data_IF_691103421447
#
_entry.id   IF_691103421447
#
_cell.length_a   1.000
_cell.length_b   1.000
_cell.length_c   1.000
_cell.angle_alpha   90.00
_cell.angle_beta   90.00
_cell.angle_gamma   90.00
#
_symmetry.space_group_name_H-M   'P 1'
#
loop_
_entity.id
_entity.type
_entity.pdbx_description
1 polymer ?
#
# COMPACT_ATOMS: atom_id res chain seq x y z
N UNK A 1 -6.03 7.18 -12.91
CA UNK A 1 -5.03 6.19 -12.15
C UNK A 1 -4.93 4.84 -12.70
N UNK A 2 -5.98 4.25 -13.13
CA UNK A 2 -5.42 3.17 -14.02
C UNK A 2 -4.64 2.68 -15.13
N UNK A 3 -5.16 3.33 -16.06
CA UNK A 3 -3.83 3.54 -16.83
C UNK A 3 -2.43 4.56 -17.26
N UNK A 4 -3.13 5.23 -16.33
CA UNK A 4 -1.74 6.34 -15.74
C UNK A 4 -0.54 5.08 -15.50
N UNK A 5 -1.18 4.55 -14.15
CA UNK A 5 -0.30 3.64 -14.00
C UNK A 5 0.34 2.03 -14.19
N UNK A 6 -0.49 1.53 -14.59
CA UNK A 6 -0.90 -0.21 -15.14
C UNK A 6 -0.72 -0.32 -16.51
N UNK A 7 -1.16 0.40 -17.35
CA UNK A 7 -1.16 -0.12 -19.27
C UNK A 7 -0.21 -0.73 -19.33
N UNK A 8 0.03 -1.47 -20.17
CA UNK A 8 1.21 -2.51 -20.01
C UNK A 8 2.49 -1.51 -21.11
N UNK A 9 1.49 -0.79 -22.02
CA UNK A 9 2.75 -0.04 -22.53
C UNK A 9 3.00 1.39 -22.58
N UNK A 10 2.43 1.98 -21.71
CA UNK A 10 2.26 3.70 -21.45
C UNK A 10 1.94 3.88 -20.26
N UNK A 11 1.43 2.86 -19.04
CA UNK A 11 1.82 2.84 -17.25
C UNK A 11 3.06 3.15 -16.78
N UNK A 12 3.17 3.87 -15.71
CA UNK A 12 4.08 4.42 -14.88
C UNK A 12 4.83 3.24 -14.73
N UNK A 13 4.19 2.24 -13.89
CA UNK A 13 4.94 0.93 -13.63
C UNK A 13 5.58 -0.29 -14.47
N UNK A 14 4.89 0.10 -15.63
CA UNK A 14 4.86 -0.52 -16.80
C UNK A 14 6.63 0.23 -17.25
N UNK A 15 6.29 1.22 -17.93
CA UNK A 15 7.38 2.14 -18.69
C UNK A 15 8.88 2.06 -17.92
N UNK A 16 8.67 2.64 -16.43
CA UNK A 16 9.78 3.70 -15.66
C UNK A 16 10.11 2.58 -14.83
N UNK A 17 11.31 1.71 -15.35
CA UNK A 17 11.61 0.65 -14.53
C UNK A 17 13.49 0.87 -14.27
N UNK A 18 13.25 2.17 -14.16
CA UNK A 18 14.63 2.62 -13.69
C UNK A 18 14.61 3.72 -12.65
N UNK A 19 15.06 3.91 -11.71
CA UNK A 19 15.06 4.51 -10.49
C UNK A 19 13.78 4.58 -9.60
N UNK A 20 13.52 3.43 -8.71
CA UNK A 20 12.82 3.39 -7.43
C UNK A 20 14.20 3.04 -6.67
N UNK A 21 14.43 4.23 -6.02
CA UNK A 21 15.56 3.71 -5.16
C UNK A 21 16.76 4.60 -5.33
N UNK A 22 17.56 5.81 -4.00
CA UNK A 22 18.62 6.75 -4.58
C UNK A 22 18.73 7.47 -5.58
N UNK A 23 18.60 7.24 -6.75
CA UNK A 23 18.31 8.30 -8.18
C UNK A 23 16.75 8.42 -8.58
N UNK A 24 15.93 7.92 -7.75
CA UNK A 24 14.97 7.95 -7.77
C UNK A 24 13.73 9.22 -7.61
N UNK A 25 12.67 8.81 -8.15
CA UNK A 25 11.86 9.67 -7.39
C UNK A 25 10.97 9.63 -6.18
N UNK A 26 11.53 8.48 -5.97
CA UNK A 26 11.40 8.44 -4.22
C UNK A 26 12.76 8.44 -3.71
N UNK A 27 12.78 8.52 -2.59
CA UNK A 27 13.40 8.72 -1.56
C UNK A 27 13.40 8.89 0.00
N UNK A 28 11.85 7.98 0.34
CA UNK A 28 11.19 8.55 1.71
C UNK A 28 12.25 8.14 2.99
N UNK A 29 12.47 9.47 3.91
CA UNK A 29 13.55 8.88 4.97
C UNK A 29 13.80 8.02 5.88
N UNK A 30 12.37 7.29 5.89
CA UNK A 30 12.82 6.10 7.13
C UNK A 30 13.13 4.87 6.25
N UNK A 31 12.61 4.75 4.94
CA UNK A 31 13.40 3.80 3.96
C UNK A 31 15.15 3.35 3.60
N UNK A 32 15.46 5.00 4.22
CA UNK A 32 17.36 5.13 3.77
C UNK A 32 17.72 4.07 5.46
N UNK A 33 16.50 4.23 6.48
CA UNK A 33 17.55 3.07 7.34
C UNK A 33 17.18 1.93 7.81
N UNK A 34 17.91 0.86 8.20
CA UNK A 34 17.22 -0.83 8.38
C UNK A 34 16.50 -0.63 9.15
N UNK A 35 15.83 0.26 9.42
CA UNK A 35 14.93 -0.11 10.50
C UNK A 35 13.35 -0.57 10.41
N UNK A 36 13.06 -0.06 9.49
CA UNK A 36 11.40 -0.71 8.94
C UNK A 36 12.24 -2.04 8.41
N UNK A 37 12.96 -2.37 8.01
CA UNK A 37 13.46 -3.90 7.73
C UNK A 37 13.08 -4.88 8.91
N UNK A 38 14.54 -4.23 9.58
CA UNK A 38 14.70 -5.04 11.07
C UNK A 38 13.10 -5.57 11.89
N UNK A 39 12.45 -4.02 11.80
CA UNK A 39 11.00 -4.62 12.95
C UNK A 39 9.98 -5.08 12.47
N UNK A 40 10.05 -5.50 10.44
CA UNK A 40 9.03 -6.39 9.77
C UNK A 40 10.07 -7.72 10.05
N UNK A 41 11.35 -7.68 10.21
CA UNK A 41 11.52 -9.05 10.42
C UNK A 41 11.53 -9.77 11.82
N UNK A 42 11.67 -8.80 12.42
CA UNK A 42 10.90 -9.37 14.04
C UNK A 42 9.84 -9.28 14.07
N UNK A 43 8.72 -8.81 13.63
CA UNK A 43 7.06 -8.92 13.22
C UNK A 43 6.96 -10.23 13.02
N UNK A 44 8.07 -10.65 11.69
CA UNK A 44 7.54 -11.94 10.25
C UNK A 44 7.89 -13.42 11.39
N UNK A 45 9.43 -12.85 12.75
CA UNK A 45 9.68 -14.18 13.19
C UNK A 45 8.64 -14.45 13.72
N UNK A 46 8.04 -13.67 14.79
CA UNK A 46 6.48 -13.78 15.91
C UNK A 46 5.39 -14.29 15.12
N UNK A 47 5.55 -13.92 13.67
CA UNK A 47 4.06 -14.57 12.59
C UNK A 47 3.92 -15.47 12.55
N UNK A 48 5.12 -16.06 12.17
CA UNK A 48 5.35 -17.27 11.60
C UNK A 48 5.37 -18.41 12.81
N UNK A 49 5.74 -18.11 13.84
CA UNK A 49 5.86 -19.05 15.33
C UNK A 49 4.40 -18.90 15.42
N UNK A 50 3.69 -17.63 15.70
CA UNK A 50 2.39 -17.83 16.72
C UNK A 50 1.14 -18.76 15.73
N UNK A 51 1.63 -18.11 14.21
CA UNK A 51 0.44 -18.95 13.66
C UNK A 51 0.79 -20.59 12.92
N UNK A 52 2.32 -20.86 13.09
CA UNK A 52 2.75 -22.16 13.32
C UNK A 52 2.65 -22.58 11.69
N UNK A 53 3.02 -21.41 10.52
CA UNK A 53 3.06 -21.51 8.95
C UNK A 53 4.69 -21.43 8.89
N UNK A 54 5.20 -21.62 7.43
CA UNK A 54 6.71 -21.60 7.38
C UNK A 54 6.53 -20.24 5.93
N UNK A 55 5.28 -20.41 5.14
CA UNK A 55 5.22 -19.15 4.47
C UNK A 55 5.21 -18.12 4.48
N UNK A 56 5.49 -17.31 3.52
CA UNK A 56 5.88 -15.90 3.75
C UNK A 56 5.80 -15.18 2.55
N UNK A 57 4.35 -14.75 2.54
CA UNK A 57 3.99 -13.75 1.16
C UNK A 57 4.43 -12.32 1.16
N UNK A 58 5.33 -11.49 0.22
CA UNK A 58 5.60 -10.03 0.53
C UNK A 58 4.46 -9.60 -1.42
N UNK A 59 3.63 -8.92 -0.82
CA UNK A 59 2.71 -8.19 -2.14
C UNK A 59 3.20 -7.07 -2.71
N UNK A 60 3.99 -7.06 -4.11
CA UNK A 60 4.13 -5.41 -4.65
C UNK A 60 5.77 -5.38 -3.68
N UNK A 61 6.43 -6.55 -4.12
CA UNK A 61 8.22 -6.05 -3.39
C UNK A 61 8.56 -5.21 -3.81
N UNK A 62 7.78 -4.47 -4.88
CA UNK A 62 8.85 -2.63 -5.54
C UNK A 62 10.33 -4.07 -6.02
N UNK A 63 11.86 -3.38 -5.92
CA UNK A 63 12.83 -3.66 -6.37
C UNK A 63 13.14 -4.72 -5.52
N UNK A 64 12.31 -5.59 -4.41
CA UNK A 64 12.79 -6.63 -3.92
C UNK A 64 14.16 -6.28 -2.45
N UNK A 65 14.41 -4.93 -2.71
CA UNK A 65 15.39 -4.94 -1.69
C UNK A 65 14.74 -5.02 -0.05
N UNK A 66 13.49 -4.53 0.00
CA UNK A 66 12.72 -4.80 1.27
C UNK A 66 13.06 -6.16 2.15
N UNK A 67 12.69 -7.02 1.28
CA UNK A 67 12.18 -8.61 1.89
C UNK A 67 13.74 -9.19 1.35
N UNK A 68 14.50 -8.47 0.43
CA UNK A 68 15.99 -9.24 0.75
C UNK A 68 16.77 -8.67 2.60
N UNK A 69 16.06 -7.50 2.83
CA UNK A 69 17.04 -7.04 4.16
C UNK A 69 16.22 -7.70 5.43
N UNK A 70 14.52 -7.93 5.02
CA UNK A 70 14.31 -8.92 6.17
C UNK A 70 14.60 -10.49 6.67
N UNK A 71 14.69 -10.90 5.17
CA UNK A 71 15.46 -12.31 4.73
C UNK A 71 16.72 -12.18 5.59
N UNK A 72 17.58 -11.81 5.31
CA UNK A 72 18.94 -11.28 5.76
C UNK A 72 18.91 -11.16 7.68
N UNK A 73 17.38 -10.34 7.92
CA UNK A 73 17.36 -10.42 9.49
C UNK A 73 16.93 -11.31 10.26
N UNK A 74 16.16 -11.85 9.01
CA UNK A 74 15.44 -13.51 10.06
C UNK A 74 16.71 -14.24 10.91
N UNK A 75 15.92 -14.81 11.54
CA UNK A 75 17.38 -16.07 12.50
C UNK A 75 17.54 -17.00 11.40
N UNK A 76 18.17 -17.39 11.51
CA UNK A 76 18.97 -18.60 10.75
C UNK A 76 17.83 -19.95 10.45
N UNK A 77 17.18 -20.54 11.70
CA UNK A 77 16.45 -21.52 11.83
C UNK A 77 14.87 -21.27 11.17
N UNK A 78 14.66 -20.08 11.35
CA UNK A 78 13.48 -19.88 10.85
C UNK A 78 13.84 -19.26 9.27
N UNK A 79 14.70 -18.77 8.78
CA UNK A 79 15.10 -18.73 7.54
C UNK A 79 15.22 -20.30 6.49
N UNK A 80 15.62 -21.39 6.97
CA UNK A 80 16.13 -22.15 6.60
C UNK A 80 15.00 -23.22 6.51
N UNK A 81 13.62 -23.15 7.05
CA UNK A 81 12.50 -23.43 6.15
C UNK A 81 11.42 -22.96 5.92
N UNK A 82 11.69 -21.60 5.77
CA UNK A 82 10.86 -20.00 5.10
C UNK A 82 10.72 -20.47 3.43
N UNK A 83 9.29 -21.01 3.41
CA UNK A 83 8.59 -20.42 1.80
C UNK A 83 8.80 -19.16 1.58
N UNK A 84 9.93 -18.60 1.10
CA UNK A 84 9.05 -17.36 0.52
C UNK A 84 8.28 -17.22 -1.14
N UNK A 85 7.62 -16.03 -1.22
CA UNK A 85 6.63 -16.09 -1.90
C UNK A 85 6.49 -14.44 -2.35
N UNK A 86 6.14 -14.12 -3.32
CA UNK A 86 6.76 -12.64 -4.38
C UNK A 86 5.54 -12.41 -5.27
N UNK A 87 4.26 -11.98 -4.79
CA UNK A 87 3.31 -11.68 -5.87
C UNK A 87 3.62 -10.08 -6.59
N UNK A 88 3.90 -10.29 -7.67
CA UNK A 88 4.35 -9.20 -8.73
C UNK A 88 3.72 -9.25 -10.15
N UNK A 89 2.78 -8.32 -10.61
CA UNK A 89 2.50 -8.02 -11.77
C UNK A 89 3.39 -7.70 -12.54
N UNK A 90 4.53 -6.78 -12.54
CA UNK A 90 5.38 -6.33 -13.44
C UNK A 90 6.60 -7.08 -13.58
N UNK A 91 6.29 -7.26 -14.99
CA UNK A 91 7.38 -8.73 -15.71
C UNK A 91 8.67 -8.00 -15.01
N UNK A 92 9.49 -6.70 -15.43
CA UNK A 92 10.62 -6.28 -15.17
C UNK A 92 10.81 -6.09 -13.79
N UNK A 93 10.46 -5.92 -12.80
CA UNK A 93 10.42 -6.21 -11.33
C UNK A 93 10.77 -7.31 -10.96
N UNK A 94 10.04 -8.18 -11.16
CA UNK A 94 10.13 -9.74 -10.84
C UNK A 94 11.38 -10.33 -11.98
N UNK A 95 11.62 -9.88 -12.51
CA UNK A 95 13.22 -10.43 -13.36
C UNK A 95 14.22 -9.79 -12.45
N UNK A 96 14.21 -8.39 -11.92
CA UNK A 96 14.84 -7.57 -10.99
C UNK A 96 15.30 -8.56 -9.57
N UNK A 97 14.11 -8.69 -8.91
CA UNK A 97 13.88 -9.82 -8.04
C UNK A 97 14.40 -10.92 -8.02
N UNK A 98 14.38 -11.68 -9.09
CA UNK A 98 14.92 -12.94 -9.59
C UNK A 98 16.54 -12.84 -9.38
N UNK A 99 16.83 -11.66 -10.11
CA UNK A 99 18.76 -11.61 -10.00
C UNK A 99 19.36 -11.25 -8.31
N UNK A 100 18.40 -10.87 -8.01
CA UNK A 100 18.46 -10.41 -6.39
C UNK A 100 18.45 -11.53 -5.26
N UNK A 101 17.50 -11.81 -5.88
CA UNK A 101 17.03 -13.16 -4.58
C UNK A 101 17.51 -14.61 -4.76
N UNK A 102 17.55 -14.97 -6.27
CA UNK A 102 17.96 -15.82 -6.74
C UNK A 102 17.07 -17.20 -6.72
N UNK A 103 17.19 -18.53 -6.05
CA UNK A 103 16.57 -19.55 -5.53
C UNK A 103 15.45 -19.50 -4.27
N UNK A 104 15.98 -18.24 -3.45
CA UNK A 104 15.61 -18.32 -2.54
C UNK A 104 13.94 -17.47 -2.42
N UNK A 105 13.62 -17.95 -3.84
CA UNK A 105 11.78 -16.99 -3.84
C UNK A 105 10.89 -17.89 -4.81
N UNK A 106 9.76 -17.93 -4.92
CA UNK A 106 9.00 -18.43 -5.86
C UNK A 106 7.86 -17.19 -5.87
N UNK A 107 7.66 -16.43 -7.34
CA UNK A 107 7.22 -15.57 -7.90
C UNK A 107 5.83 -15.92 -8.08
N UNK A 108 5.08 -15.15 -8.13
CA UNK A 108 2.82 -15.58 -8.58
C UNK A 108 2.74 -14.12 -9.55
N UNK A 109 2.47 -13.86 -10.07
CA UNK A 109 0.64 -12.92 -10.69
C UNK A 109 -0.03 -12.56 -9.77
N UNK A 110 -0.28 -13.28 -8.65
CA UNK A 110 -1.92 -13.02 -8.27
C UNK A 110 -1.83 -13.62 -6.78
N UNK A 111 -2.23 -12.99 -6.20
CA UNK A 111 -2.50 -13.86 -4.13
C UNK A 111 -3.03 -14.90 -4.62
N UNK A 112 -4.24 -15.62 -5.11
CA UNK A 112 -4.81 -16.64 -5.09
C UNK A 112 -3.90 -17.66 -5.49
N UNK A 113 -2.88 -17.53 -6.53
CA UNK A 113 -2.05 -18.83 -7.16
C UNK A 113 -0.38 -18.75 -5.88
N UNK A 114 -0.26 -17.46 -5.03
CA UNK A 114 1.03 -17.38 -3.96
C UNK A 114 -0.10 -18.64 -3.03
N UNK A 115 -0.94 -18.41 -2.44
CA UNK A 115 -2.22 -18.95 -1.58
C UNK A 115 -2.07 -20.15 -1.88
N UNK A 116 -2.26 -20.98 -2.93
CA UNK A 116 -2.45 -21.94 -3.33
C UNK A 116 -1.01 -22.91 -3.10
N UNK A 117 0.00 -22.07 -3.57
CA UNK A 117 1.05 -23.11 -3.46
C UNK A 117 1.51 -23.03 -1.70
N UNK A 118 1.11 -22.00 -0.74
CA UNK A 118 1.14 -21.78 0.83
C UNK A 118 -0.28 -22.77 1.00
N UNK A 119 -1.05 -23.37 0.18
CA UNK A 119 -1.82 -24.39 0.85
C UNK A 119 -3.06 -23.06 1.81
N UNK A 120 -2.92 -22.27 1.38
CA UNK A 120 -4.13 -20.98 2.52
C UNK A 120 -3.25 -20.79 3.29
N UNK A 121 -2.26 -21.26 3.78
CA UNK A 121 -1.33 -20.47 5.17
C UNK A 121 0.25 -19.70 4.85
N UNK A 122 -0.15 -18.86 5.24
CA UNK A 122 1.19 -18.09 5.16
C UNK A 122 1.20 -16.84 6.09
N UNK A 123 2.10 -16.16 6.34
CA UNK A 123 2.77 -14.65 6.86
C UNK A 123 2.74 -13.85 5.62
N UNK A 124 1.96 -12.65 5.62
CA UNK A 124 1.98 -11.80 4.58
C UNK A 124 1.87 -10.39 4.84
N UNK A 125 2.64 -9.30 3.81
CA UNK A 125 2.55 -8.78 4.70
C UNK A 125 2.97 -7.52 3.20
N UNK A 126 2.59 -6.02 3.11
CA UNK A 126 2.67 -5.45 2.00
C UNK A 126 3.15 -4.00 2.39
N UNK A 127 4.03 -3.49 1.76
CA UNK A 127 4.32 -1.79 2.04
C UNK A 127 4.17 -0.70 1.08
N UNK A 128 3.75 0.12 1.40
CA UNK A 128 3.42 1.00 -0.06
C UNK A 128 2.41 0.75 -0.89
N UNK A 129 1.42 -0.59 -0.83
CA UNK A 129 1.21 -1.10 -1.66
C UNK A 129 -0.29 -0.59 -2.21
N UNK A 130 -0.88 -0.30 -0.94
CA UNK A 130 -2.44 0.33 -0.89
C UNK A 130 -2.79 1.89 -1.79
N UNK A 131 -1.88 2.50 -1.26
CA UNK A 131 -1.85 3.86 -1.96
C UNK A 131 -1.62 4.55 -3.42
N UNK A 132 -0.74 3.27 -4.08
CA UNK A 132 -0.62 3.20 -5.94
C UNK A 132 -2.18 2.42 -6.06
N UNK A 133 -2.98 1.66 -5.21
CA UNK A 133 -4.28 1.09 -6.42
C UNK A 133 -4.99 2.32 -6.54
N UNK A 134 -5.94 1.93 -8.05
CA UNK A 134 -6.39 3.21 -8.36
C UNK A 134 -8.28 3.50 -7.54
N UNK A 135 -8.14 4.43 -7.07
CA UNK A 135 -9.21 5.43 -6.56
C UNK A 135 -10.28 5.87 -7.75
N UNK A 136 -11.32 6.08 -6.88
CA UNK A 136 -12.46 6.55 -6.99
C UNK A 136 -12.75 7.72 -6.55
N UNK A 137 -12.93 8.89 -7.02
CA UNK A 137 -12.74 10.55 -6.44
C UNK A 137 -14.60 11.04 -6.27
N UNK A 138 -15.13 11.55 -5.06
CA UNK A 138 -16.20 12.09 -4.92
C UNK A 138 -16.36 13.12 -4.23
N UNK A 139 -17.03 14.01 -4.99
CA UNK A 139 -17.29 15.70 -4.43
C UNK A 139 -18.78 15.40 -3.24
N UNK A 140 -18.94 15.95 -1.93
CA UNK A 140 -20.17 16.54 -1.43
C UNK A 140 -20.68 17.93 -2.15
N UNK A 141 -21.55 17.44 -2.52
CA UNK A 141 -22.40 18.60 -3.13
C UNK A 141 -23.72 18.87 -2.14
N UNK A 142 -24.18 20.35 -2.42
CA UNK A 142 -26.14 20.11 -1.89
C UNK A 142 -26.36 19.25 -2.08
N UNK A 143 -26.93 18.68 -3.64
CA UNK A 143 -27.95 17.46 -3.47
C UNK A 143 -27.03 15.96 -3.40
N UNK A 144 -25.63 15.98 -2.90
CA UNK A 144 -25.46 14.27 -2.78
C UNK A 144 -24.33 14.54 -2.96
N UNK A 145 -23.78 13.14 -2.96
CA UNK A 145 -22.18 13.14 -3.63
C UNK A 145 -22.15 12.51 -5.27
N UNK A 146 -21.09 13.29 -6.02
CA UNK A 146 -20.77 13.36 -7.29
C UNK A 146 -19.35 12.84 -7.53
N UNK A 147 -19.72 11.52 -8.55
CA UNK A 147 -18.10 11.09 -8.81
C UNK A 147 -17.38 11.72 -9.14
N UNK A 148 -16.47 12.81 -9.02
CA UNK A 148 -15.28 13.56 -10.09
C UNK A 148 -14.76 12.32 -11.58
N UNK A 149 -14.98 12.64 -12.73
CA UNK A 149 -14.33 12.53 -13.67
C UNK A 149 -13.73 13.18 -14.24
N UNK A 150 -12.27 12.66 -14.98
CA UNK A 150 -11.22 13.59 -16.00
C UNK A 150 -12.10 13.55 -17.68
N UNK A 151 -12.43 14.59 -17.89
CA UNK A 151 -12.53 14.94 -18.94
C UNK A 151 -11.38 15.72 -19.95
N UNK A 152 -11.39 15.84 -21.38
CA UNK A 152 -10.93 17.26 -21.95
C UNK A 152 -11.68 17.94 -21.82
N UNK A 153 -11.57 19.24 -22.31
CA UNK A 153 -11.97 20.32 -22.59
C UNK A 153 -11.55 21.08 -24.30
N UNK A 154 -12.24 22.09 -24.78
CA UNK A 154 -11.91 22.15 -26.15
C UNK A 154 -10.46 22.70 -26.30
N UNK A 155 -9.54 22.74 -25.80
CA UNK A 155 -8.30 23.08 -26.07
C UNK A 155 -7.61 21.57 -25.84
N UNK A 156 -8.01 20.47 -24.85
CA UNK A 156 -7.68 18.67 -25.06
C UNK A 156 -7.22 19.04 -23.95
N UNK A 157 -7.06 19.73 -23.06
CA UNK A 157 -6.49 19.90 -21.38
C UNK A 157 -7.56 18.85 -20.45
N UNK A 158 -6.87 18.14 -19.97
CA UNK A 158 -7.28 17.33 -18.84
C UNK A 158 -8.41 18.09 -17.73
N UNK A 159 -9.70 18.33 -17.82
CA UNK A 159 -10.39 19.23 -16.39
C UNK A 159 -11.26 18.09 -15.74
N UNK A 160 -12.15 18.57 -14.52
CA UNK A 160 -12.54 17.77 -13.86
C UNK A 160 -14.09 18.11 -13.84
N UNK A 161 -14.80 17.37 -14.02
CA UNK A 161 -16.69 16.83 -14.04
C UNK A 161 -17.09 16.17 -13.08
N UNK A 162 -17.80 17.29 -12.23
CA UNK A 162 -18.98 16.16 -11.35
C UNK A 162 -19.77 15.85 -12.13
N UNK A 163 -19.95 14.42 -11.91
CA UNK A 163 -20.99 13.06 -12.87
C UNK A 163 -22.02 12.51 -11.63
N UNK A 164 -23.32 12.16 -11.97
CA UNK A 164 -24.34 11.23 -11.09
C UNK A 164 -23.37 9.87 -11.01
N UNK A 165 -23.67 9.81 -9.48
CA UNK A 165 -23.82 8.54 -9.02
C UNK A 165 -24.62 7.66 -9.14
N UNK A 166 -24.67 6.64 -9.39
CA UNK A 166 -26.08 5.78 -9.38
C UNK A 166 -26.02 5.13 -7.85
N UNK A 167 -25.18 4.25 -7.66
CA UNK A 167 -24.70 3.68 -5.99
C UNK A 167 -23.31 4.03 -5.72
N UNK A 168 -23.01 4.44 -5.04
CA UNK A 168 -21.68 4.37 -3.94
C UNK A 168 -20.82 3.35 -3.75
N UNK A 169 -20.04 3.38 -3.83
CA UNK A 169 -19.21 2.21 -3.59
C UNK A 169 -19.19 2.31 -1.96
N UNK A 170 -19.15 0.72 -1.66
CA UNK A 170 -18.75 0.32 0.27
C UNK A 170 -18.06 1.02 0.83
N UNK A 171 -17.81 2.23 1.17
CA UNK A 171 -16.88 3.20 2.26
C UNK A 171 -17.92 3.67 3.19
N UNK A 172 -16.85 3.89 4.36
CA UNK A 172 -16.99 4.62 5.49
C UNK A 172 -16.82 5.85 5.15
N UNK A 173 -16.15 6.35 4.42
CA UNK A 173 -16.04 8.12 3.76
C UNK A 173 -17.39 8.64 3.56
N UNK A 174 -18.05 7.69 2.85
CA UNK A 174 -19.36 8.65 2.63
C UNK A 174 -20.31 8.71 4.11
N UNK A 175 -19.83 8.08 5.18
CA UNK A 175 -21.09 8.14 6.74
C UNK A 175 -20.37 9.23 7.57
N UNK A 176 -19.59 9.70 6.89
CA UNK A 176 -18.87 10.74 7.90
C UNK A 176 -20.20 12.23 7.57
N UNK A 177 -19.62 13.07 8.33
CA UNK A 177 -21.00 14.37 8.32
C UNK A 177 -20.22 14.96 7.53
N UNK A 178 -19.75 15.57 6.18
CA UNK A 178 -18.84 16.35 5.27
C UNK A 178 -19.73 17.92 5.02
N UNK A 179 -18.90 18.93 4.85
CA UNK A 179 -18.94 20.24 4.31
C UNK A 179 -18.97 19.80 2.43
N UNK A 180 -20.11 21.14 2.05
CA UNK A 180 -20.20 20.69 0.50
C UNK A 180 -18.49 21.39 0.04
N UNK A 181 -18.05 20.83 -1.16
CA UNK A 181 -16.99 21.15 -1.34
C UNK A 181 -15.94 19.97 -1.05
N UNK A 182 -16.62 18.77 0.24
CA UNK A 182 -15.45 17.63 0.72
C UNK A 182 -15.07 17.27 -0.63
N UNK A 183 -13.82 16.69 -0.57
CA UNK A 183 -13.65 15.45 -2.04
C UNK A 183 -12.85 14.43 -1.03
N UNK A 184 -12.87 12.89 -1.43
CA UNK A 184 -12.80 11.75 -0.72
C UNK A 184 -12.21 10.64 -1.57
N UNK A 185 -11.41 9.79 -1.43
CA UNK A 185 -11.07 9.17 -2.52
C UNK A 185 -11.62 7.19 -1.89
N UNK A 186 -12.07 6.73 -2.29
CA UNK A 186 -12.12 5.32 -2.16
C UNK A 186 -11.51 3.94 -3.18
N UNK A 187 -11.02 3.28 -2.31
CA UNK A 187 -10.21 2.26 -2.98
C UNK A 187 -11.17 1.39 -3.14
N UNK A 188 -11.68 1.00 -3.96
CA UNK A 188 -12.85 -0.07 -4.71
C UNK A 188 -12.11 -0.76 -5.35
N UNK A 189 -10.97 -0.63 -5.82
CA UNK A 189 -10.21 -1.57 -6.85
C UNK A 189 -9.35 -2.04 -5.40
N UNK A 190 -8.81 -2.12 -4.49
CA UNK A 190 -8.15 -2.69 -3.46
C UNK A 190 -9.39 -3.30 -2.80
N UNK A 191 -10.56 -2.86 -2.20
CA UNK A 191 -11.51 -3.94 -2.00
C UNK A 191 -11.93 -4.94 -2.40
N UNK A 192 -11.68 -4.87 -4.31
CA UNK A 192 -12.09 -6.05 -4.97
C UNK A 192 -11.21 -6.85 -5.25
N UNK A 193 -9.85 -6.71 -5.27
CA UNK A 193 -8.85 -7.62 -4.90
C UNK A 193 -8.43 -8.04 -3.55
N UNK A 194 -8.51 -7.37 -2.31
CA UNK A 194 -8.70 -7.93 -1.07
C UNK A 194 -9.58 -9.18 -1.06
N UNK A 195 -11.08 -8.61 -1.60
CA UNK A 195 -12.01 -9.58 -1.20
C UNK A 195 -11.54 -10.88 -2.09
N UNK A 196 -11.30 -10.83 -3.53
CA UNK A 196 -11.04 -11.94 -4.23
C UNK A 196 -10.23 -13.46 -3.53
N UNK A 197 -8.93 -12.65 -2.97
CA UNK A 197 -7.91 -13.33 -2.38
C UNK A 197 -8.26 -14.15 -0.91
N UNK A 198 -8.87 -13.18 -0.17
CA UNK A 198 -8.83 -13.14 1.38
C UNK A 198 -9.30 -14.55 1.78
N UNK A 199 -10.69 -15.17 1.05
CA UNK A 199 -11.40 -15.96 1.43
C UNK A 199 -10.38 -17.60 1.49
N UNK A 200 -9.27 -17.10 0.58
CA UNK A 200 -8.29 -18.60 0.12
C UNK A 200 -7.63 -18.46 1.34
N UNK A 201 -7.24 -17.25 2.23
CA UNK A 201 -5.97 -17.87 3.00
C UNK A 201 -6.90 -17.83 4.31
N UNK A 202 -6.00 -19.23 4.72
CA UNK A 202 -6.65 -19.79 5.63
C UNK A 202 -6.35 -19.95 7.39
N UNK A 203 -5.11 -19.56 7.15
CA UNK A 203 -4.25 -18.97 8.54
C UNK A 203 -3.07 -17.97 7.87
N UNK A 204 -2.91 -17.64 9.11
CA UNK A 204 -1.13 -16.51 9.59
C UNK A 204 -2.01 -15.56 10.06
N UNK A 205 -0.93 -14.39 9.70
CA UNK A 205 -0.70 -13.11 9.99
C UNK A 205 -0.68 -12.37 8.97
N UNK A 206 -1.10 -10.95 8.77
CA UNK A 206 -1.27 -10.34 7.62
C UNK A 206 -0.49 -8.79 8.27
N UNK A 207 0.35 -8.05 7.68
CA UNK A 207 0.67 -6.96 7.65
C UNK A 207 0.56 -5.67 6.36
N UNK A 208 -0.11 -4.75 6.97
CA UNK A 208 -0.05 -3.92 5.90
C UNK A 208 0.53 -2.41 6.80
N UNK A 209 1.49 -1.77 5.58
CA UNK A 209 2.45 -0.66 5.91
C UNK A 209 2.01 0.24 5.08
N UNK A 210 1.37 1.67 5.38
CA UNK A 210 1.08 2.41 3.85
C UNK A 210 0.58 3.67 4.59
N UNK A 211 0.42 4.75 3.69
CA UNK A 211 0.07 6.00 4.22
C UNK A 211 -1.43 6.68 4.42
N UNK A 212 -2.01 6.87 5.34
CA UNK A 212 -2.87 7.51 5.54
C UNK A 212 -3.83 7.37 7.41
N UNK A 213 -5.05 7.33 7.36
CA UNK A 213 -5.52 7.54 8.62
C UNK A 213 -6.72 6.47 8.97
N UNK A 214 -7.31 6.52 9.78
CA UNK A 214 -9.04 6.61 9.89
C UNK A 214 -9.72 7.51 9.24
N UNK A 215 -10.73 6.73 8.83
CA UNK A 215 -11.78 7.71 7.93
C UNK A 215 -11.82 9.53 8.51
N UNK A 216 -12.45 9.02 9.75
CA UNK A 216 -12.51 10.86 10.67
C UNK A 216 -11.16 11.46 10.51
N UNK A 217 -9.83 11.04 10.88
CA UNK A 217 -8.69 11.76 10.95
C UNK A 217 -8.39 12.10 9.26
N UNK A 218 -8.86 11.13 8.36
CA UNK A 218 -8.53 11.31 6.90
C UNK A 218 -9.06 12.83 6.34
N UNK A 219 -10.40 12.60 6.53
CA UNK A 219 -11.60 13.52 6.05
C UNK A 219 -11.68 14.68 6.60
N UNK A 220 -11.22 15.06 8.38
CA UNK A 220 -10.94 15.96 8.78
C UNK A 220 -9.77 16.97 8.52
N UNK A 221 -9.17 16.49 7.70
CA UNK A 221 -7.94 17.41 7.63
C UNK A 221 -7.81 17.74 5.90
N UNK A 222 -8.53 16.86 4.98
CA UNK A 222 -8.13 16.93 3.87
C UNK A 222 -9.25 17.24 2.90
N UNK A 223 -9.66 18.54 2.60
CA UNK A 223 -10.90 19.17 2.10
C UNK A 223 -10.78 18.62 0.56
N UNK A 224 -9.59 18.67 0.14
CA UNK A 224 -9.87 18.61 -1.31
C UNK A 224 -9.05 16.67 -1.82
N UNK A 225 -9.34 16.10 -0.38
CA UNK A 225 -8.59 14.52 -1.04
C UNK A 225 -7.21 14.62 -0.89
N UNK A 226 -6.65 13.19 -0.86
CA UNK A 226 -4.93 12.90 -1.18
C UNK A 226 -4.36 12.63 -1.83
N UNK A 227 -5.21 12.42 -3.06
CA UNK A 227 -4.73 12.48 -4.38
C UNK A 227 -3.79 13.38 -4.70
N UNK A 228 -2.35 12.68 -5.15
CA UNK A 228 -1.45 13.49 -5.54
C UNK A 228 -0.01 12.62 -6.24
N UNK A 229 0.19 13.62 -7.50
CA UNK A 229 1.60 12.75 -8.05
C UNK A 229 2.89 12.74 -7.51
N UNK A 230 3.91 12.60 -7.75
CA UNK A 230 5.28 12.27 -8.08
C UNK A 230 5.88 12.27 -9.28
N UNK A 231 6.48 13.40 -9.27
CA UNK A 231 7.80 13.51 -10.15
C UNK A 231 8.81 14.18 -10.33
N UNK A 232 10.09 13.39 -10.52
CA UNK A 232 11.41 14.25 -10.04
C UNK A 232 11.95 14.96 -8.64
N UNK A 233 10.85 14.18 -8.09
CA UNK A 233 11.09 14.37 -6.20
C UNK A 233 9.95 15.27 -5.81
N UNK A 234 9.48 16.14 -7.07
CA UNK A 234 7.95 17.00 -6.77
C UNK A 234 6.92 16.45 -6.68
N UNK A 235 6.22 17.11 -5.29
CA UNK A 235 4.78 16.71 -5.38
C UNK A 235 4.27 17.70 -6.22
N UNK A 236 3.11 16.84 -6.72
CA UNK A 236 2.15 17.39 -7.73
C UNK A 236 0.23 17.48 -6.98
N UNK A 237 -0.25 18.18 -7.24
CA UNK A 237 -1.97 18.29 -6.27
C UNK A 237 -2.47 18.85 -7.64
N UNK A 238 -3.75 18.77 -7.09
CA UNK A 238 -4.81 19.51 -8.02
C UNK A 238 -4.85 19.21 -9.21
N UNK A 239 -4.98 20.26 -10.27
CA UNK A 239 -4.89 19.39 -11.72
C UNK A 239 -3.43 18.87 -12.41
N UNK A 240 -2.50 19.31 -11.69
CA UNK A 240 -0.85 18.98 -12.30
C UNK A 240 -1.30 17.70 -12.16
N UNK A 241 -1.52 16.76 -11.27
CA UNK A 241 -1.53 15.17 -11.14
C UNK A 241 -2.23 14.65 -12.50
N UNK A 242 -3.17 15.76 -13.54
CA UNK A 242 -3.37 14.71 -14.93
C UNK A 242 -2.60 15.40 -15.78
N UNK A 243 -1.40 15.83 -15.72
CA UNK A 243 -0.41 16.68 -17.27
C UNK A 243 0.78 15.22 -17.42
N UNK A 244 1.12 14.69 -16.57
CA UNK A 244 2.11 13.80 -17.12
C UNK A 244 1.88 12.08 -16.79
N UNK A 245 0.54 11.83 -17.33
CA UNK A 245 -0.04 10.15 -17.29
C UNK A 245 0.65 9.56 -17.69
N UNK A 246 1.57 8.61 -16.95
CA UNK A 246 2.13 7.29 -17.35
C UNK A 246 3.55 7.96 -16.88
N UNK A 247 3.88 8.66 -16.70
CA UNK A 247 5.36 9.71 -16.34
C UNK A 247 5.47 10.27 -14.99
N UNK A 248 4.62 10.19 -13.86
CA UNK A 248 4.35 10.23 -12.66
C UNK A 248 3.93 9.35 -12.05
N UNK A 249 4.38 9.25 -10.60
CA UNK A 249 3.84 8.44 -9.80
C UNK A 249 1.91 8.79 -9.53
N UNK A 250 1.28 8.38 -9.10
CA UNK A 250 0.05 8.58 -8.65
C UNK A 250 -0.28 7.63 -7.31
N UNK A 251 -0.57 8.58 -6.35
CA UNK A 251 -0.80 8.04 -4.93
C UNK A 251 -2.32 8.42 -4.05
N UNK A 252 -3.09 7.69 -3.39
CA UNK A 252 -3.73 8.43 -2.46
C UNK A 252 -4.19 7.85 -1.41
N UNK A 253 -3.49 8.30 0.17
CA UNK A 253 -3.92 7.95 1.30
C UNK A 253 -4.88 6.94 1.37
N UNK A 254 -4.61 5.96 2.56
CA UNK A 254 -5.23 4.66 3.04
C UNK A 254 -6.38 5.28 3.98
N UNK A 255 -7.97 5.05 3.71
CA UNK A 255 -8.50 5.01 4.53
C UNK A 255 -8.39 3.55 5.17
N UNK A 256 -7.97 3.54 6.56
CA UNK A 256 -7.61 2.38 7.12
C UNK A 256 -9.27 1.76 7.62
N UNK A 257 -10.17 2.63 8.23
CA UNK A 257 -11.13 2.26 8.51
C UNK A 257 -12.17 1.21 7.68
N UNK A 258 -11.55 1.72 5.83
CA UNK A 258 -12.36 0.82 4.89
C UNK A 258 -12.02 -0.37 5.33
N UNK A 259 -10.30 -0.56 4.98
CA UNK A 259 -9.36 -1.76 4.98
C UNK A 259 -10.06 -2.62 6.56
N UNK A 260 -10.00 -1.91 7.64
CA UNK A 260 -10.67 -3.13 8.59
C UNK A 260 -11.90 -3.67 8.57
N UNK A 261 -12.86 -2.83 7.56
CA UNK A 261 -14.37 -3.29 7.78
C UNK A 261 -14.57 -3.87 6.41
N UNK A 262 -13.44 -3.65 5.35
CA UNK A 262 -13.50 -4.68 4.26
C UNK A 262 -12.99 -6.56 4.61
N UNK A 263 -11.73 -5.96 4.76
CA UNK A 263 -11.20 -7.55 5.67
C UNK A 263 -11.34 -8.29 6.98
N UNK A 264 -12.59 -7.47 8.20
CA UNK A 264 -13.45 -8.23 8.77
C UNK A 264 -13.76 -9.42 8.78
N UNK A 265 -14.51 -10.04 7.56
CA UNK A 265 -15.28 -11.17 6.98
C UNK A 265 -14.22 -12.40 7.59
N UNK A 266 -13.10 -12.29 6.90
CA UNK A 266 -12.36 -12.82 6.96
C UNK A 266 -11.04 -12.92 8.37
N UNK A 267 -10.96 -11.99 9.30
CA UNK A 267 -9.97 -12.18 10.13
C UNK A 267 -10.76 -12.00 11.37
N UNK A 268 -9.79 -12.53 12.21
CA UNK A 268 -10.17 -13.09 13.86
C UNK A 268 -9.77 -11.73 14.68
N UNK A 269 -8.57 -11.07 14.16
CA UNK A 269 -8.64 -9.80 14.98
C UNK A 269 -7.61 -8.76 14.47
N UNK A 270 -7.72 -7.50 14.45
CA UNK A 270 -7.21 -6.27 14.27
C UNK A 270 -6.45 -5.36 14.98
N UNK A 271 -5.24 -5.19 14.71
CA UNK A 271 -4.92 -3.85 15.62
C UNK A 271 -4.63 -2.96 14.56
N UNK A 272 -4.60 -1.84 14.56
CA UNK A 272 -4.16 -0.43 13.91
C UNK A 272 -3.24 -0.12 14.86
N UNK A 273 -2.13 0.70 14.22
CA UNK A 273 -1.36 1.22 15.60
C UNK A 273 -0.16 2.02 14.37
N UNK A 274 0.43 3.36 14.64
CA UNK A 274 0.85 4.39 14.10
C UNK A 274 2.27 3.41 13.38
N UNK A 275 3.51 3.84 13.03
CA UNK A 275 4.60 3.19 12.32
C UNK A 275 5.55 3.24 13.62
N UNK A 276 5.32 4.56 14.25
CA UNK A 276 6.74 4.88 15.41
C UNK A 276 6.11 3.91 16.54
N UNK A 277 4.86 3.35 16.84
CA UNK A 277 4.47 2.23 17.64
C UNK A 277 4.76 0.99 17.31
N UNK A 278 5.26 0.97 16.14
CA UNK A 278 5.73 -0.32 15.20
C UNK A 278 6.68 -0.49 15.77
N UNK A 279 7.91 0.48 15.10
CA UNK A 279 9.06 0.22 14.91
C UNK A 279 9.41 0.58 16.73
N UNK A 280 8.95 0.70 17.42
CA UNK A 280 8.99 0.90 19.28
C UNK A 280 9.04 -0.58 19.46
N UNK A 281 7.66 -1.17 19.20
CA UNK A 281 7.63 -2.62 19.53
C UNK A 281 8.26 -3.21 18.87
N UNK A 282 9.01 -2.99 18.03
CA UNK A 282 9.68 -3.95 17.11
C UNK A 282 11.27 -4.25 17.68
N UNK A 283 11.81 -3.22 18.29
CA UNK A 283 12.73 -2.34 18.19
C UNK A 283 13.63 -2.84 19.50
N UNK A 284 13.02 -2.89 20.60
CA UNK A 284 13.20 -2.99 22.40
C UNK A 284 14.39 -2.76 22.58
N UNK A 285 14.42 -1.47 22.69
CA UNK A 285 16.03 -0.51 23.17
C UNK A 285 16.67 0.45 21.89
N UNK A 286 16.91 0.31 20.82
CA UNK A 286 17.64 0.75 19.76
C UNK A 286 16.95 2.24 19.31
N UNK A 287 15.82 2.78 20.28
CA UNK A 287 15.28 3.62 19.50
C UNK A 287 15.47 5.11 19.51
N UNK A 288 16.23 5.61 20.09
CA UNK A 288 16.76 7.02 20.30
C UNK A 288 16.49 8.04 18.90
N UNK A 289 17.61 6.87 18.34
CA UNK A 289 18.18 8.11 16.81
C UNK A 289 17.09 7.42 15.68
N UNK A 290 16.34 6.46 15.51
CA UNK A 290 15.30 6.50 14.55
C UNK A 290 14.17 6.67 14.97
N UNK A 291 13.39 7.65 15.89
CA UNK A 291 12.22 8.15 16.71
C UNK A 291 12.64 9.51 16.31
N UNK A 292 13.69 9.85 16.07
CA UNK A 292 14.15 11.56 16.06
C UNK A 292 13.95 11.82 14.52
N UNK A 293 14.23 10.90 13.62
CA UNK A 293 13.95 10.90 11.84
C UNK A 293 12.63 10.93 11.61
N UNK A 294 11.83 9.90 12.02
CA UNK A 294 10.46 10.02 11.75
C UNK A 294 9.98 11.32 12.42
N UNK A 295 10.44 12.05 13.28
CA UNK A 295 9.58 13.23 13.77
C UNK A 295 9.84 14.37 13.19
N UNK A 296 11.52 14.36 13.19
CA UNK A 296 11.85 15.42 11.88
C UNK A 296 11.23 15.59 10.46
N UNK A 297 10.96 14.50 10.03
CA UNK A 297 10.09 14.08 8.69
C UNK A 297 8.71 13.96 8.70
N UNK A 298 8.18 14.22 9.83
CA UNK A 298 6.63 13.83 10.13
C UNK A 298 5.95 13.16 9.27
N UNK A 299 6.77 11.77 9.14
CA UNK A 299 6.46 10.75 8.62
C UNK A 299 5.99 9.47 9.69
N UNK A 300 6.42 9.51 10.77
CA UNK A 300 5.56 8.74 12.20
C UNK A 300 4.07 8.73 12.37
N UNK A 301 3.40 9.65 12.13
CA UNK A 301 2.03 9.43 12.45
C UNK A 301 1.46 9.70 11.02
N UNK A 302 1.94 9.87 9.69
CA UNK A 302 1.20 9.48 8.53
C UNK A 302 1.35 8.14 7.77
N UNK A 303 2.04 7.75 8.11
CA UNK A 303 2.11 6.16 8.28
C UNK A 303 0.77 5.47 9.48
N UNK A 304 0.81 4.30 8.95
CA UNK A 304 -0.23 3.12 9.36
C UNK A 304 0.50 2.35 9.44
N UNK A 305 -0.02 1.36 10.45
CA UNK A 305 0.40 -0.48 10.02
C UNK A 305 -0.78 -0.58 11.02
N UNK A 306 -1.41 -2.07 9.95
CA UNK A 306 -2.70 -3.05 10.27
C UNK A 306 -1.98 -4.09 10.77
N UNK A 307 -2.71 -4.23 11.68
CA UNK A 307 -1.78 -6.40 12.05
C UNK A 307 -3.00 -6.77 11.97
N UNK A 308 -2.87 -7.74 11.20
CA UNK A 308 -4.49 -8.92 11.12
C UNK A 308 -4.16 -10.43 11.42
N UNK A 309 -4.77 -11.44 11.95
CA UNK A 309 -4.68 -12.49 11.98
C UNK A 309 -5.71 -13.71 11.53
N UNK A 310 -5.76 -14.97 10.94
CA UNK A 310 -6.51 -15.44 10.61
C UNK A 310 -6.16 -16.83 11.42
#
# INVERSE_FOLDING_TARGET
MAQALYDPETGYYARRITGVGRRGDFTTAPMLSEAPARAIAAWVARALRESGTRDLIEIGPGEGTLVAAVLKLLPWSVRLRLGLHLVETSQPLAERQQKLLGKQACWHRGMTDALTACKGRAVIFSNELVDAFPVKRFEKTETGWREIAVCRDADGFAVESLIPVADLPPSSGFREAHANGQRIEVHDSYRRYLTEWLPHWQAGRMLTIDYGATSEKLYQRQRNGSIRGYLMQQVLTGLEIYQNAGRQDLTADVNFTDLQTWSGPWVTTQRLMSLKDFLTDGLQNEIAGVCALLEDHGAGDAFQVLEQSR
#
